data_IF_186322847631
#
_entry.id   IF_186322847631
#
_cell.length_a   1.000
_cell.length_b   1.000
_cell.length_c   1.000
_cell.angle_alpha   90.00
_cell.angle_beta   90.00
_cell.angle_gamma   90.00
#
_symmetry.space_group_name_H-M   'P 1'
#
loop_
_entity.id
_entity.type
_entity.pdbx_description
1 polymer ?
#
# COMPACT_ATOMS: atom_id res chain seq x y z
N UNK A 1 -1.28 -8.18 4.99
CA UNK A 1 -1.70 -7.16 6.09
C UNK A 1 -0.03 -6.76 5.95
N UNK A 2 1.12 -7.36 6.52
CA UNK A 2 2.15 -7.02 6.36
C UNK A 2 3.05 -6.37 5.02
N UNK A 3 3.00 -7.62 4.24
CA UNK A 3 3.62 -7.17 2.62
C UNK A 3 2.80 -5.85 1.80
N UNK A 4 1.73 -5.55 2.02
CA UNK A 4 0.86 -4.39 1.53
C UNK A 4 1.08 -3.34 2.36
N UNK A 5 0.91 -2.95 3.73
CA UNK A 5 2.06 -1.83 4.22
C UNK A 5 2.86 -1.46 3.99
N UNK A 6 4.04 -3.32 3.81
CA UNK A 6 5.78 -2.40 3.48
C UNK A 6 5.72 -2.09 1.96
N UNK A 7 4.90 -2.14 1.23
CA UNK A 7 4.92 -1.90 -0.17
C UNK A 7 4.88 -0.46 -0.35
N UNK A 8 3.64 0.07 0.62
CA UNK A 8 3.15 0.88 0.64
C UNK A 8 3.91 1.96 1.07
N UNK A 9 4.55 1.77 2.31
CA UNK A 9 5.82 2.42 3.46
C UNK A 9 6.88 2.82 2.84
N UNK A 10 7.24 1.32 1.81
CA UNK A 10 8.37 1.75 0.48
C UNK A 10 8.52 2.82 -0.12
N UNK A 11 7.05 2.80 -0.75
CA UNK A 11 6.69 3.90 -1.59
C UNK A 11 6.53 5.45 -1.06
N UNK A 12 6.31 5.75 -0.29
CA UNK A 12 6.43 6.95 0.27
C UNK A 12 6.99 7.16 0.83
N UNK A 13 8.47 6.54 1.68
CA UNK A 13 9.78 6.93 1.85
C UNK A 13 10.67 7.09 0.37
N UNK A 14 10.98 6.35 -0.92
CA UNK A 14 11.51 6.68 -1.58
C UNK A 14 10.83 7.62 -2.61
N UNK A 15 9.80 7.89 -2.52
CA UNK A 15 9.40 9.03 -3.39
C UNK A 15 9.49 10.84 -3.06
N UNK A 16 9.59 11.18 -1.83
CA UNK A 16 10.32 12.52 -1.58
C UNK A 16 12.15 12.03 -1.77
N UNK A 17 12.58 11.47 -2.34
CA UNK A 17 14.04 11.53 -2.47
C UNK A 17 14.31 11.42 -3.93
N UNK A 18 13.10 10.58 -4.59
CA UNK A 18 13.04 10.72 -6.03
C UNK A 18 12.34 12.23 -6.68
N UNK A 19 11.73 13.01 -6.18
CA UNK A 19 11.14 14.36 -6.35
C UNK A 19 12.42 15.21 -6.16
N UNK A 20 12.94 14.73 -4.86
CA UNK A 20 14.14 15.60 -4.43
C UNK A 20 15.57 16.14 -5.63
N UNK A 21 16.01 14.68 -5.78
CA UNK A 21 16.61 14.51 -6.64
C UNK A 21 16.70 14.24 -7.98
N UNK A 22 15.75 13.49 -8.47
CA UNK A 22 15.29 12.74 -9.81
C UNK A 22 14.33 14.08 -10.77
N UNK A 23 13.73 15.14 -9.72
CA UNK A 23 12.92 15.26 -10.90
C UNK A 23 13.45 17.06 -10.46
N UNK A 24 14.41 17.18 -9.28
CA UNK A 24 14.67 18.20 -8.73
C UNK A 24 14.35 19.61 -8.40
N UNK A 25 15.09 20.73 -9.00
CA UNK A 25 14.85 22.29 -8.93
C UNK A 25 14.01 22.55 -7.58
N UNK A 26 14.28 23.86 -8.03
CA UNK A 26 13.93 24.85 -6.83
C UNK A 26 12.29 25.02 -6.27
N UNK A 27 11.32 24.69 -7.16
CA UNK A 27 9.98 24.14 -6.58
C UNK A 27 9.89 22.39 -6.18
N UNK A 28 11.11 21.39 -6.26
CA UNK A 28 10.38 20.52 -5.69
C UNK A 28 9.58 19.89 -4.66
N UNK A 29 9.48 20.38 -3.71
CA UNK A 29 9.01 21.02 -2.53
C UNK A 29 7.29 20.86 -2.69
N UNK A 30 7.14 21.78 -3.59
CA UNK A 30 5.30 21.93 -3.43
C UNK A 30 5.26 20.93 -4.65
N UNK A 31 5.98 20.33 -5.80
CA UNK A 31 5.90 19.41 -6.93
C UNK A 31 5.34 18.15 -5.74
N UNK A 32 5.88 17.83 -5.13
CA UNK A 32 5.94 16.72 -3.84
C UNK A 32 4.73 16.42 -3.49
N UNK A 33 4.44 17.87 -2.53
CA UNK A 33 3.42 18.62 -1.59
C UNK A 33 1.96 18.15 -2.82
N UNK A 34 2.00 19.10 -3.63
CA UNK A 34 0.86 18.32 -4.60
C UNK A 34 0.79 17.36 -5.21
N UNK A 35 1.56 16.14 -5.61
CA UNK A 35 1.03 14.86 -5.94
C UNK A 35 0.46 14.58 -4.33
N UNK A 36 1.74 14.35 -3.42
CA UNK A 36 1.49 13.57 -2.29
C UNK A 36 -0.42 14.08 -1.56
N UNK A 37 -0.80 15.65 -2.11
CA UNK A 37 -2.42 15.36 -1.80
C UNK A 37 -2.98 15.34 -3.02
N UNK A 38 -2.87 15.21 -4.17
CA UNK A 38 -3.73 14.14 -5.10
C UNK A 38 -3.60 12.72 -4.74
N UNK A 39 -2.77 12.37 -4.23
CA UNK A 39 -2.18 11.20 -4.31
C UNK A 39 -3.15 10.52 -2.96
N UNK A 40 -3.42 11.64 -1.69
CA UNK A 40 -3.95 11.34 -0.51
C UNK A 40 -5.39 11.50 -0.88
N UNK A 41 -5.98 12.20 -1.36
CA UNK A 41 -7.42 12.22 -2.33
C UNK A 41 -7.89 10.97 -2.94
N UNK A 42 -7.04 10.58 -4.04
CA UNK A 42 -7.15 9.51 -4.42
C UNK A 42 -7.29 8.11 -3.46
N UNK A 43 -6.72 8.07 -2.80
CA UNK A 43 -6.31 7.44 -1.55
C UNK A 43 -8.07 6.93 -1.00
N UNK A 44 -8.44 8.01 -0.17
CA UNK A 44 -9.69 8.36 0.18
C UNK A 44 -10.38 7.82 -0.71
N UNK A 45 -10.51 8.44 -2.04
CA UNK A 45 -11.95 8.15 -2.89
C UNK A 45 -11.97 6.88 -3.36
N UNK A 46 -10.69 5.72 -3.23
CA UNK A 46 -10.48 4.69 -3.17
C UNK A 46 -11.16 3.45 -2.39
N UNK A 47 -11.15 4.38 -0.78
CA UNK A 47 -11.36 4.11 -0.07
C UNK A 47 -13.05 4.02 0.02
N UNK A 48 -13.30 5.37 0.17
CA UNK A 48 -14.54 5.95 0.38
C UNK A 48 -15.73 5.52 -0.42
N UNK A 49 -15.45 5.55 -2.13
CA UNK A 49 -16.19 5.55 -3.21
C UNK A 49 -16.28 4.08 -4.01
N UNK A 50 -14.54 4.03 -4.59
CA UNK A 50 -14.49 2.71 -5.25
C UNK A 50 -15.06 1.55 -5.12
N UNK A 51 -14.19 1.43 -3.62
CA UNK A 51 -14.44 0.19 -2.68
C UNK A 51 -16.07 -0.38 -2.85
N UNK A 52 -16.72 0.44 -1.89
CA UNK A 52 -18.34 -0.26 -2.62
C UNK A 52 -18.84 -0.03 -3.42
N UNK A 53 -18.41 0.88 -4.51
CA UNK A 53 -19.14 0.64 -5.86
C UNK A 53 -18.93 -0.68 -6.17
N UNK A 54 -17.41 -1.32 -6.63
CA UNK A 54 -16.64 -2.46 -6.99
C UNK A 54 -17.60 -3.35 -6.06
N UNK A 55 -17.78 -3.55 -4.58
CA UNK A 55 -18.48 -4.41 -3.85
C UNK A 55 -20.10 -4.51 -3.86
N UNK A 56 -20.85 -3.86 -5.14
CA UNK A 56 -21.99 -4.00 -5.52
C UNK A 56 -22.12 -4.88 -6.54
N UNK A 57 -20.92 -5.57 -7.52
CA UNK A 57 -20.95 -6.37 -8.16
C UNK A 57 -19.72 -7.49 -8.32
N UNK A 58 -18.69 -7.17 -7.48
CA UNK A 58 -17.81 -8.22 -7.34
C UNK A 58 -17.83 -8.60 -5.58
N UNK A 59 -17.25 -10.18 -5.10
CA UNK A 59 -16.88 -10.27 -4.16
C UNK A 59 -15.81 -9.43 -3.38
N UNK A 60 -16.15 -9.20 -1.91
CA UNK A 60 -14.21 -8.85 -1.50
C UNK A 60 -13.01 -9.79 -2.16
N UNK A 61 -13.34 -10.69 -2.21
CA UNK A 61 -11.97 -11.41 -2.67
C UNK A 61 -11.30 -10.96 -4.30
N UNK A 62 -12.75 -11.01 -4.72
CA UNK A 62 -12.46 -10.31 -6.35
C UNK A 62 -12.21 -9.22 -6.49
N UNK A 63 -12.57 -7.58 -5.74
CA UNK A 63 -12.11 -7.13 -5.19
C UNK A 63 -10.71 -6.23 -4.95
N UNK A 64 -9.91 -7.44 -4.08
CA UNK A 64 -8.68 -7.65 -3.76
C UNK A 64 -8.02 -8.11 -4.79
N UNK A 65 -8.12 -9.17 -5.22
CA UNK A 65 -7.26 -9.35 -6.32
C UNK A 65 -7.45 -8.65 -7.72
N UNK A 66 -8.41 -7.45 -7.94
CA UNK A 66 -8.24 -6.61 -8.38
C UNK A 66 -7.83 -5.46 -8.45
N UNK A 67 -7.87 -5.10 -7.43
CA UNK A 67 -7.06 -4.19 -6.34
C UNK A 67 -5.35 -4.23 -6.69
N UNK A 68 -5.04 -5.34 -5.93
CA UNK A 68 -3.44 -5.87 -6.42
C UNK A 68 -3.14 -6.01 -7.81
N UNK A 69 -3.75 -6.39 -8.48
CA UNK A 69 -3.24 -6.45 -10.41
C UNK A 69 -3.56 -5.25 -10.65
N UNK A 70 -3.98 -3.98 -10.58
CA UNK A 70 -4.34 -2.70 -10.67
C UNK A 70 -3.31 -2.18 -10.55
N UNK A 71 -2.80 -2.20 -8.91
CA UNK A 71 -1.78 -1.46 -8.39
C UNK A 71 -0.27 -2.16 -8.82
N UNK A 72 -0.39 -3.42 -9.26
CA UNK A 72 0.55 -3.94 -10.02
C UNK A 72 1.00 -3.12 -11.59
N UNK A 73 -0.20 -2.84 -12.34
CA UNK A 73 -0.23 -1.99 -13.19
C UNK A 73 -0.30 -0.66 -13.26
N UNK A 74 -0.11 -0.34 -12.38
CA UNK A 74 0.28 1.25 -12.17
C UNK A 74 1.29 1.30 -11.54
N UNK A 75 1.96 0.40 -10.78
CA UNK A 75 3.65 0.63 -10.54
C UNK A 75 4.59 0.25 -11.88
N UNK A 76 3.84 -0.75 -12.57
CA UNK A 76 4.57 -0.91 -13.56
C UNK A 76 4.49 0.25 -14.99
N UNK A 77 3.52 0.93 -14.57
CA UNK A 77 3.40 2.15 -15.62
C UNK A 77 4.37 2.95 -15.09
N UNK A 78 4.17 3.47 -13.63
CA UNK A 78 5.21 4.17 -13.20
C UNK A 78 6.62 4.44 -13.79
N UNK A 79 7.02 3.18 -13.52
CA UNK A 79 8.68 2.44 -13.92
C UNK A 79 8.58 2.78 -15.11
N UNK A 80 7.97 2.52 -16.28
CA UNK A 80 7.87 3.01 -18.10
C UNK A 80 7.73 4.54 -18.05
N UNK A 81 7.41 5.32 -17.08
CA UNK A 81 7.23 7.00 -17.00
C UNK A 81 8.70 7.51 -16.50
N UNK A 82 9.22 6.61 -15.55
CA UNK A 82 10.09 6.65 -15.10
C UNK A 82 11.54 6.60 -16.20
N UNK A 83 11.34 5.66 -16.47
CA UNK A 83 12.40 5.15 -17.88
C UNK A 83 12.57 6.28 -18.62
N UNK A 84 11.03 6.60 -19.48
CA UNK A 84 11.07 7.20 -20.73
C UNK A 84 11.34 8.74 -20.31
N UNK A 85 11.21 9.33 -19.41
CA UNK A 85 11.67 10.68 -18.82
C UNK A 85 10.25 11.49 -19.22
N UNK A 86 9.25 10.83 -19.28
CA UNK A 86 7.65 11.32 -18.98
C UNK A 86 7.42 11.78 -17.22
N UNK A 87 8.17 11.27 -16.43
CA UNK A 87 7.81 11.55 -15.22
C UNK A 87 8.17 13.22 -15.06
N UNK A 88 9.03 13.95 -15.69
CA UNK A 88 9.73 15.15 -15.42
C UNK A 88 7.83 15.89 -15.82
N UNK A 89 7.00 16.00 -16.15
CA UNK A 89 5.46 15.58 -16.60
C UNK A 89 4.75 15.70 -15.03
N UNK A 90 4.84 16.57 -13.63
CA UNK A 90 3.76 15.99 -12.98
C UNK A 90 2.05 15.68 -13.18
N UNK A 91 1.71 16.16 -14.12
CA UNK A 91 0.16 15.36 -14.49
C UNK A 91 0.39 14.41 -15.09
N UNK A 92 1.69 14.33 -16.10
CA UNK A 92 1.54 12.84 -16.48
C UNK A 92 1.88 11.62 -15.32
N UNK A 93 2.48 11.99 -14.46
CA UNK A 93 3.11 11.49 -12.97
C UNK A 93 2.41 11.31 -12.65
N UNK A 94 0.79 12.20 -12.29
CA UNK A 94 -0.25 11.77 -11.61
C UNK A 94 -1.04 10.34 -12.05
N UNK A 95 -1.15 10.38 -12.92
CA UNK A 95 -1.93 9.30 -13.72
C UNK A 95 -1.60 8.05 -13.09
N UNK A 96 -0.47 7.40 -12.92
CA UNK A 96 0.09 6.29 -12.24
C UNK A 96 -0.15 5.92 -10.72
N UNK A 97 0.10 7.08 -10.35
CA UNK A 97 0.50 7.80 -8.49
C UNK A 97 -1.24 7.62 -8.30
N UNK A 98 -2.35 8.31 -9.23
CA UNK A 98 -3.71 8.06 -8.37
C UNK A 98 -4.20 6.57 -8.45
N UNK A 99 -3.90 5.87 -9.65
CA UNK A 99 -4.08 4.51 -9.73
C UNK A 99 -3.49 3.53 -8.27
N UNK A 100 -2.32 4.05 -8.16
CA UNK A 100 -1.70 3.12 -7.23
C UNK A 100 -2.00 3.30 -5.70
N UNK A 101 -2.16 4.87 -5.81
CA UNK A 101 -3.02 5.42 -4.22
C UNK A 101 -4.18 5.26 -4.12
N UNK A 102 -4.83 5.07 -4.83
CA UNK A 102 -6.63 4.69 -5.15
C UNK A 102 -6.67 3.42 -4.63
N UNK A 103 -6.19 1.96 -5.31
CA UNK A 103 -5.73 0.82 -5.13
C UNK A 103 -4.94 0.65 -3.34
N UNK A 104 -4.36 1.13 -3.32
CA UNK A 104 -3.93 1.15 -1.84
C UNK A 104 -4.89 1.44 -0.35
N UNK A 105 -6.44 2.56 -1.17
CA UNK A 105 -7.16 3.06 -0.28
C UNK A 105 -8.16 1.80 -0.23
N UNK A 106 -8.61 1.21 -1.32
CA UNK A 106 -9.01 -0.40 -1.19
C UNK A 106 -8.66 -1.41 -0.28
N UNK A 107 -6.84 -1.49 -0.74
CA UNK A 107 -6.64 -2.42 -0.21
C UNK A 107 -6.54 -2.43 1.32
N UNK A 108 -6.71 -1.39 2.39
CA UNK A 108 -6.68 -0.83 3.30
C UNK A 108 -7.52 -1.42 4.11
N UNK A 109 -8.85 -0.70 3.28
CA UNK A 109 -10.36 -1.20 3.59
C UNK A 109 -10.52 -2.89 3.95
N UNK A 110 -10.18 -3.53 2.44
CA UNK A 110 -9.77 -5.09 2.65
C UNK A 110 -9.49 -5.63 3.31
N UNK A 111 -8.32 -5.45 3.44
CA UNK A 111 -7.36 -6.06 4.51
C UNK A 111 -7.69 -5.95 6.25
N UNK A 112 -8.91 -4.89 6.59
CA UNK A 112 -8.94 -4.70 8.00
C UNK A 112 -10.55 -5.43 7.67
N UNK A 113 -11.44 -5.89 6.70
CA UNK A 113 -12.00 -6.53 6.53
C UNK A 113 -11.96 -7.72 6.81
N UNK A 114 -11.19 -8.39 5.91
CA UNK A 114 -10.92 -10.52 6.25
C UNK A 114 -9.79 -10.15 7.99
N UNK A 115 -9.63 -9.03 8.33
CA UNK A 115 -9.18 -9.39 9.52
C UNK A 115 -10.03 -9.32 10.76
N UNK A 116 -11.19 -8.47 10.55
CA UNK A 116 -12.78 -8.60 11.19
C UNK A 116 -13.29 -10.15 10.69
N UNK A 117 -13.68 -10.37 9.85
CA UNK A 117 -14.36 -12.01 9.34
C UNK A 117 -12.72 -12.94 9.98
N UNK A 118 -12.00 -13.07 10.48
CA UNK A 118 -10.95 -13.46 11.12
C UNK A 118 -11.49 -14.23 12.30
N UNK A 119 -11.49 -12.44 13.31
CA UNK A 119 -12.35 -12.71 14.82
C UNK A 119 -13.61 -13.69 14.87
N UNK A 120 -14.37 -13.09 13.81
CA UNK A 120 -15.55 -14.02 14.26
C UNK A 120 -15.52 -15.45 13.37
N UNK A 121 -14.50 -15.99 12.88
CA UNK A 121 -14.26 -17.35 12.39
C UNK A 121 -13.10 -17.92 13.47
N UNK A 122 -12.44 -17.41 14.36
CA UNK A 122 -11.80 -17.35 15.59
C UNK A 122 -13.23 -17.90 16.29
N UNK A 123 -13.67 -16.95 17.21
CA UNK A 123 -15.15 -17.23 17.70
C UNK A 123 -15.91 -18.28 17.45
N UNK A 124 -15.97 -18.77 16.29
CA UNK A 124 -16.58 -19.65 16.05
C UNK A 124 -15.86 -21.10 16.24
N UNK A 125 -14.74 -20.98 15.94
CA UNK A 125 -14.21 -22.46 16.37
C UNK A 125 -13.30 -22.20 17.69
N UNK A 126 -13.48 -21.73 18.63
CA UNK A 126 -12.76 -21.44 19.96
C UNK A 126 -13.88 -20.94 21.09
N UNK A 127 -14.91 -20.76 20.64
CA UNK A 127 -16.05 -20.27 21.55
C UNK A 127 -15.29 -19.35 21.70
N UNK A 128 -14.38 -18.11 22.16
CA UNK A 128 -13.68 -17.05 22.17
C UNK A 128 -13.75 -16.14 21.03
N UNK A 129 -14.26 -14.45 21.50
CA UNK A 129 -13.85 -13.50 20.78
C UNK A 129 -12.77 -12.48 21.64
N UNK A 130 -11.17 -12.80 20.50
CA UNK A 130 -10.30 -12.49 21.16
C UNK A 130 -10.00 -10.98 20.07
N UNK A 131 -11.30 -10.25 19.53
CA UNK A 131 -10.87 -9.49 19.06
C UNK A 131 -10.07 -8.32 19.34
N UNK A 132 -9.85 -7.81 20.88
CA UNK A 132 -8.09 -6.69 21.16
C UNK A 132 -7.22 -7.36 20.98
N UNK A 133 -7.00 -8.74 21.23
CA UNK A 133 -5.89 -9.55 21.23
C UNK A 133 -5.24 -8.92 19.18
N UNK A 134 -6.20 -9.35 18.26
CA UNK A 134 -6.04 -10.13 16.80
C UNK A 134 -5.69 -8.25 16.70
N UNK A 135 -6.63 -7.01 17.06
CA UNK A 135 -6.77 -5.81 16.21
C UNK A 135 -5.26 -5.09 17.30
N UNK A 136 -4.66 -5.56 17.97
CA UNK A 136 -3.50 -5.06 18.80
C UNK A 136 -2.49 -5.73 17.83
N UNK A 137 -2.51 -7.08 17.57
CA UNK A 137 -1.65 -7.43 16.91
C UNK A 137 -1.00 -6.40 15.36
N UNK A 138 -2.30 -6.79 14.52
CA UNK A 138 -2.51 -5.88 13.80
C UNK A 138 -1.55 -4.62 13.59
N UNK A 139 -2.00 -3.70 14.94
CA UNK A 139 -1.40 -2.33 15.09
C UNK A 139 0.05 -2.49 15.03
N UNK A 140 1.02 -3.85 16.24
CA UNK A 140 2.21 -3.81 16.22
C UNK A 140 2.68 -4.36 15.08
N UNK A 141 2.13 -4.92 14.41
CA UNK A 141 2.52 -5.75 12.98
C UNK A 141 2.96 -4.42 11.99
N UNK A 142 1.81 -3.43 11.86
CA UNK A 142 2.09 -2.32 11.25
C UNK A 142 3.05 -1.88 11.24
N UNK A 143 2.95 -1.40 12.71
CA UNK A 143 3.99 -0.29 13.32
C UNK A 143 5.12 -0.69 13.21
N UNK A 144 5.62 -2.57 12.87
CA UNK A 144 7.19 -3.15 12.53
C UNK A 144 7.14 -2.85 11.40
N UNK A 145 6.52 -2.74 10.41
CA UNK A 145 6.33 -3.11 8.96
C UNK A 145 6.97 -1.83 8.67
N UNK A 146 6.42 -0.50 9.32
CA UNK A 146 6.58 1.01 8.70
C UNK A 146 8.36 0.54 9.46
N UNK A 147 8.78 0.31 10.81
CA UNK A 147 10.36 0.60 10.58
C UNK A 147 11.14 -0.57 9.95
N UNK A 148 10.60 -1.66 9.87
CA UNK A 148 11.37 -2.22 8.42
C UNK A 148 11.50 -1.80 7.01
N UNK A 149 10.36 -1.15 6.54
CA UNK A 149 10.44 0.04 5.46
C UNK A 149 11.48 0.95 5.75
N UNK A 150 11.41 1.65 6.72
CA UNK A 150 12.63 3.00 6.86
C UNK A 150 13.85 2.41 6.59
N UNK A 151 14.19 1.21 7.39
CA UNK A 151 15.59 0.49 7.54
C UNK A 151 15.54 0.28 5.95
N UNK A 152 15.17 -0.91 5.36
CA UNK A 152 15.26 -0.96 4.13
C UNK A 152 15.45 0.29 3.18
N UNK A 153 14.77 1.05 3.32
CA UNK A 153 15.20 3.00 2.95
C UNK A 153 16.50 3.22 2.68
N UNK A 154 16.68 3.34 4.17
CA UNK A 154 18.22 3.84 4.49
C UNK A 154 19.49 2.85 3.51
N UNK A 155 19.43 1.54 3.85
CA UNK A 155 19.79 0.81 3.01
C UNK A 155 19.73 0.85 1.53
N UNK A 156 18.45 0.80 1.09
CA UNK A 156 18.62 1.14 -0.19
C UNK A 156 18.99 2.53 -0.78
N UNK A 157 19.00 3.41 -0.12
CA UNK A 157 20.23 4.91 -0.40
C UNK A 157 21.51 4.47 -0.36
N UNK A 158 21.38 3.60 0.50
CA UNK A 158 23.08 3.81 0.71
C UNK A 158 23.55 2.88 -0.30
N UNK A 159 23.07 1.66 -0.99
CA UNK A 159 23.84 0.64 -1.97
C UNK A 159 23.63 1.38 -3.28
N UNK A 160 22.62 2.68 -3.39
CA UNK A 160 22.65 3.35 -4.55
C UNK A 160 23.87 4.24 -4.69
N UNK A 161 24.20 4.49 -3.13
CA UNK A 161 25.51 5.98 -3.38
C UNK A 161 24.81 7.11 -3.45
N UNK A 162 23.54 7.01 -2.77
CA UNK A 162 23.10 8.56 -2.69
C UNK A 162 23.24 9.54 -1.69
N UNK A 163 24.02 10.67 -2.86
CA UNK A 163 24.51 11.56 -1.76
C UNK A 163 23.49 12.86 -1.09
N UNK A 164 24.07 12.62 0.25
CA UNK A 164 22.70 13.80 0.90
C UNK A 164 23.18 14.97 1.08
N UNK A 165 22.12 15.96 0.64
CA UNK A 165 22.67 17.22 1.16
C UNK A 165 23.69 17.46 2.61
N UNK A 166 24.23 18.23 2.29
CA UNK A 166 25.64 18.57 3.50
C UNK A 166 24.45 19.92 4.48
N UNK A 167 24.02 20.45 3.96
CA UNK A 167 23.01 21.61 4.23
C UNK A 167 21.34 21.52 4.00
N UNK A 168 20.71 22.25 4.37
CA UNK A 168 18.82 22.08 4.30
C UNK A 168 18.74 22.56 3.23
N UNK A 169 19.33 23.94 3.20
CA UNK A 169 18.58 25.19 2.56
C UNK A 169 19.88 25.45 1.46
N UNK A 170 20.50 24.46 1.43
CA UNK A 170 22.09 24.28 -0.05
C UNK A 170 21.02 24.00 -0.84
N UNK A 171 21.62 24.25 -2.33
CA UNK A 171 21.92 23.03 -3.82
C UNK A 171 21.57 22.19 -3.76
N UNK A 172 20.47 21.60 -4.18
CA UNK A 172 20.28 19.80 -4.41
C UNK A 172 21.53 19.41 -4.89
N UNK A 173 21.94 18.26 -4.03
CA UNK A 173 23.41 17.49 -4.42
C UNK A 173 23.09 16.88 -5.98
N UNK A 174 23.86 16.93 -6.63
CA UNK A 174 23.89 16.44 -7.80
C UNK A 174 24.07 14.90 -8.02
N UNK A 175 23.22 13.99 -8.59
CA UNK A 175 23.26 12.64 -8.27
C UNK A 175 23.83 11.84 -9.80
N UNK A 176 24.49 10.91 -9.44
CA UNK A 176 24.99 10.20 -10.55
C UNK A 176 23.81 9.52 -11.52
N UNK A 177 23.53 9.26 -12.94
CA UNK A 177 23.20 8.50 -13.26
C UNK A 177 22.84 7.30 -12.90
N UNK A 178 23.09 6.64 -12.39
CA UNK A 178 23.25 5.25 -11.76
C UNK A 178 22.68 5.50 -10.87
N UNK A 179 22.56 6.13 -9.64
CA UNK A 179 22.07 6.81 -8.42
C UNK A 179 20.46 6.90 -8.73
N UNK A 180 20.11 8.05 -9.88
CA UNK A 180 19.01 7.93 -10.67
C UNK A 180 17.91 7.22 -10.81
N UNK A 181 18.76 6.23 -11.47
CA UNK A 181 18.25 4.83 -12.16
C UNK A 181 18.01 3.72 -10.84
N UNK A 182 18.98 3.76 -10.11
CA UNK A 182 18.68 2.93 -8.77
C UNK A 182 17.42 3.94 -7.83
N UNK A 183 17.72 4.67 -8.24
CA UNK A 183 16.05 5.56 -7.34
C UNK A 183 14.63 5.12 -7.80
N UNK A 184 15.12 5.19 -9.26
CA UNK A 184 13.68 5.22 -9.99
C UNK A 184 12.91 3.02 -9.67
N UNK A 185 14.07 2.26 -9.99
CA UNK A 185 14.04 0.69 -9.78
C UNK A 185 13.37 0.83 -8.00
N UNK A 186 14.39 1.16 -7.09
CA UNK A 186 13.57 1.09 -5.89
C UNK A 186 12.59 1.73 -5.48
N UNK A 187 12.04 2.54 -6.11
CA UNK A 187 10.71 3.26 -5.57
C UNK A 187 9.63 2.47 -6.54
N UNK A 188 9.85 1.55 -7.38
CA UNK A 188 8.41 0.84 -8.45
C UNK A 188 8.91 -0.41 -8.42
N UNK A 189 10.10 -0.95 -8.44
CA UNK A 189 10.18 -2.68 -8.48
C UNK A 189 10.23 -3.25 -6.95
N UNK A 190 10.69 -2.22 -5.94
CA UNK A 190 10.65 -2.90 -5.27
C UNK A 190 9.03 -3.77 -4.32
N UNK A 191 8.43 -2.03 -4.39
CA UNK A 191 7.00 -2.57 -4.09
C UNK A 191 6.78 -3.45 -4.65
N UNK A 192 6.76 -3.14 -6.54
CA UNK A 192 6.00 -4.22 -6.89
C UNK A 192 6.30 -5.57 -6.72
N UNK A 193 7.31 -6.07 -6.32
CA UNK A 193 8.03 -7.51 -6.14
C UNK A 193 7.40 -8.25 -4.39
N UNK A 194 6.88 -7.03 -3.33
CA UNK A 194 6.67 -7.17 -2.64
C UNK A 194 4.56 -7.29 -2.88
N UNK A 195 4.47 -6.89 -3.30
CA UNK A 195 3.34 -6.58 -3.49
C UNK A 195 2.65 -8.11 -4.75
N UNK A 196 3.74 -8.83 -5.84
CA UNK A 196 3.45 -9.75 -6.28
C UNK A 196 3.40 -10.87 -5.56
N UNK A 197 4.47 -11.07 -4.54
CA UNK A 197 4.45 -11.93 -3.20
C UNK A 197 2.89 -11.85 -2.50
N UNK A 198 2.44 -10.72 -2.46
CA UNK A 198 1.27 -10.86 -1.38
C UNK A 198 0.12 -11.24 -2.19
N UNK A 199 0.23 -11.08 -3.43
CA UNK A 199 -0.70 -11.75 -4.51
C UNK A 199 -0.48 -13.29 -4.18
N UNK A 200 1.09 -13.62 -4.36
CA UNK A 200 0.73 -15.12 -4.92
C UNK A 200 0.60 -15.95 -3.58
N UNK A 201 0.86 -15.09 -1.94
CA UNK A 201 0.34 -15.68 -1.07
C UNK A 201 -0.82 -15.81 -0.71
N UNK A 202 -1.60 -14.97 -0.94
CA UNK A 202 -3.41 -14.86 -0.88
C UNK A 202 -4.03 -15.82 -1.83
N UNK A 203 -3.02 -16.17 -2.68
CA UNK A 203 -3.68 -17.32 -4.10
C UNK A 203 -3.50 -18.22 -3.18
N UNK A 204 -2.62 -18.47 -2.51
CA UNK A 204 -2.24 -20.10 -2.08
C UNK A 204 -2.84 -20.19 -0.66
N UNK A 205 -3.04 -19.62 0.22
CA UNK A 205 -3.08 -19.56 1.38
C UNK A 205 -4.26 -19.26 1.97
N UNK A 206 -4.99 -17.70 1.36
CA UNK A 206 -6.47 -17.44 1.55
C UNK A 206 -7.77 -18.62 1.85
N UNK A 207 -8.05 -18.70 2.74
CA UNK A 207 -9.38 -19.71 2.60
C UNK A 207 -10.60 -19.64 3.25
N UNK A 208 -10.53 -18.07 3.67
CA UNK A 208 -11.91 -17.60 4.00
C UNK A 208 -12.64 -16.52 2.96
N UNK A 209 -13.06 -17.35 2.19
CA UNK A 209 -14.24 -16.56 0.96
C UNK A 209 -15.32 -15.78 1.68
N UNK A 210 -16.16 -15.09 0.69
CA UNK A 210 -16.86 -14.84 1.26
C UNK A 210 -18.15 -15.45 2.16
N UNK A 211 -18.10 -16.43 1.33
CA UNK A 211 -19.10 -17.18 1.36
C UNK A 211 -18.89 -18.35 3.02
N UNK A 212 -17.82 -18.65 3.42
CA UNK A 212 -17.55 -18.95 4.29
C UNK A 212 -17.78 -17.87 5.39
N UNK A 213 -17.19 -16.85 5.40
CA UNK A 213 -17.49 -15.56 5.97
C UNK A 213 -18.90 -15.47 6.47
N UNK A 214 -19.99 -15.77 5.24
CA UNK A 214 -21.59 -15.26 5.59
C UNK A 214 -22.10 -16.51 6.29
N UNK A 215 -21.34 -17.32 6.18
CA UNK A 215 -22.01 -18.74 7.06
C UNK A 215 -21.37 -18.58 8.62
N UNK A 216 -20.48 -18.23 8.89
CA UNK A 216 -19.46 -18.04 10.39
C UNK A 216 -20.39 -17.21 10.79
N UNK A 217 -20.74 -15.92 10.08
CA UNK A 217 -22.02 -14.61 10.35
C UNK A 217 -22.98 -15.31 11.40
N UNK A 218 -23.59 -16.07 10.13
CA UNK A 218 -25.01 -16.71 10.68
C UNK A 218 -24.85 -17.45 11.95
N UNK A 219 -24.12 -18.71 11.75
CA UNK A 219 -23.81 -19.83 12.92
C UNK A 219 -23.88 -18.86 13.94
N UNK A 220 -22.96 -17.67 14.49
CA UNK A 220 -22.92 -16.69 15.12
C UNK A 220 -24.35 -15.90 15.52
N UNK A 221 -24.72 -15.55 15.06
CA UNK A 221 -26.17 -15.03 15.17
C UNK A 221 -27.45 -16.49 15.81
N UNK A 222 -26.82 -17.21 15.40
CA UNK A 222 -28.28 -18.49 15.85
C UNK A 222 -28.31 -19.14 16.62
N UNK A 223 -26.15 -18.93 17.36
CA UNK A 223 -25.66 -19.37 18.52
C UNK A 223 -25.55 -18.61 19.88
N UNK A 224 -25.72 -17.44 19.57
CA UNK A 224 -26.06 -16.84 20.63
C UNK A 224 -27.27 -16.69 21.65
N UNK A 225 -27.06 -16.79 22.59
CA UNK A 225 -28.34 -16.86 23.98
C UNK A 225 -28.76 -15.51 23.61
N UNK A 226 -29.74 -15.07 23.39
CA UNK A 226 -30.76 -13.70 23.41
C UNK A 226 -31.10 -14.07 25.11
N UNK A 227 -29.91 -13.48 26.00
CA UNK A 227 -30.03 -13.51 27.22
C UNK A 227 -30.15 -11.96 27.16
N UNK A 228 -31.54 -11.25 27.09
CA UNK A 228 -31.97 -10.02 28.15
C UNK A 228 -31.17 -9.68 28.74
N UNK A 229 -30.59 -8.14 29.23
CA UNK A 229 -30.31 -7.66 30.43
C UNK A 229 -31.61 -7.60 31.35
#
# INVERSE_FOLDING_TARGET
>A
IVLINSALYLTSNFIIYFFKYDLGGAGWKATYTLFSTVGGAAQILGMMVLYPLLRKKFSSTQVFHLSLVLALCGYGTLLVFCLTGLSHSLALLCIPGVVVFACNGMLTVLTTLFLSNSVDYGQLKTGRREESVIFSMQTFVVKAASGVAVFLTGIGLDLIGLVGNTEETGPVAVQSAGTLLGLRLMMTVLPMLVLAGALVLFRRKFVLTDERAAETVSYTHLTLPTTPY
#
